data_IF_688628016916
#
_entry.id   IF_688628016916
#
_cell.length_a   1.000
_cell.length_b   1.000
_cell.length_c   1.000
_cell.angle_alpha   90.00
_cell.angle_beta   90.00
_cell.angle_gamma   90.00
#
_symmetry.space_group_name_H-M   'P 1'
#
loop_
_entity.id
_entity.type
_entity.pdbx_description
1 polymer ?
#
# COMPACT_ATOMS: atom_id res chain seq x y z
N UNK A 1 -6.36 21.19 -9.76
CA UNK A 1 -6.99 20.26 -10.91
C UNK A 1 -7.17 20.21 -11.86
N UNK A 2 -7.18 19.56 -13.34
CA UNK A 2 -8.13 19.50 -14.67
C UNK A 2 -8.80 18.22 -14.14
N UNK A 3 -10.25 18.46 -13.88
CA UNK A 3 -11.16 18.02 -14.01
C UNK A 3 -11.59 17.31 -14.98
N UNK A 4 -11.32 16.07 -15.51
CA UNK A 4 -11.61 15.69 -16.43
C UNK A 4 -13.39 15.37 -16.31
N UNK A 5 -14.58 16.29 -17.14
CA UNK A 5 -15.40 16.28 -17.52
C UNK A 5 -15.70 14.72 -18.34
N UNK A 6 -16.42 13.81 -17.47
CA UNK A 6 -16.51 12.37 -18.26
C UNK A 6 -17.81 11.85 -18.63
N UNK A 7 -17.58 11.55 -19.56
CA UNK A 7 -19.17 11.53 -20.98
C UNK A 7 -19.14 10.20 -20.61
N UNK A 8 -18.85 8.78 -20.15
CA UNK A 8 -18.85 7.19 -21.04
C UNK A 8 -19.42 6.98 -19.68
N UNK A 9 -19.77 5.68 -20.31
CA UNK A 9 -20.75 4.67 -19.60
C UNK A 9 -20.92 4.08 -18.26
N UNK A 10 -19.48 4.49 -17.29
CA UNK A 10 -18.95 3.57 -16.55
C UNK A 10 -19.37 4.31 -15.04
N UNK A 11 -20.89 3.85 -14.75
CA UNK A 11 -21.17 4.48 -13.23
C UNK A 11 -20.48 3.51 -11.87
N UNK A 12 -19.53 4.53 -11.36
CA UNK A 12 -19.16 4.74 -10.04
C UNK A 12 -19.99 4.74 -8.82
N UNK A 13 -19.79 3.86 -8.07
CA UNK A 13 -20.78 3.58 -6.91
C UNK A 13 -19.92 4.20 -5.75
N UNK A 14 -20.35 4.97 -4.60
CA UNK A 14 -19.66 5.35 -3.38
C UNK A 14 -20.46 4.51 -2.15
N UNK A 15 -20.14 3.82 -1.64
CA UNK A 15 -21.04 3.08 -0.53
C UNK A 15 -21.43 4.47 0.59
N UNK A 16 -22.37 4.28 0.94
CA UNK A 16 -23.02 5.33 2.18
C UNK A 16 -22.64 4.21 3.44
N UNK A 17 -21.96 3.22 3.41
CA UNK A 17 -22.38 2.49 4.79
C UNK A 17 -20.65 2.67 5.76
N UNK A 18 -20.96 3.34 6.79
CA UNK A 18 -19.90 3.66 8.02
C UNK A 18 -19.74 2.64 8.87
N UNK A 19 -18.75 2.08 9.20
CA UNK A 19 -18.44 1.25 10.54
C UNK A 19 -17.63 1.67 11.69
N UNK A 20 -18.28 1.39 12.82
CA UNK A 20 -17.45 1.69 14.27
C UNK A 20 -15.91 1.10 13.93
N UNK A 21 -14.79 1.75 14.50
CA UNK A 21 -13.80 1.34 14.77
C UNK A 21 -13.82 0.74 16.02
N UNK A 22 -13.77 -0.64 15.91
CA UNK A 22 -13.74 -1.51 17.71
C UNK A 22 -11.94 -1.50 17.89
N UNK A 23 -12.52 -2.02 19.37
CA UNK A 23 -11.03 -2.40 19.76
C UNK A 23 -10.73 -3.60 18.84
N UNK A 24 -8.93 -3.91 18.65
CA UNK A 24 -8.83 -5.22 18.09
C UNK A 24 -8.85 -6.46 19.41
N UNK A 25 -9.39 -7.23 18.94
CA UNK A 25 -9.44 -8.64 19.69
C UNK A 25 -7.73 -9.16 20.64
N UNK A 26 -8.22 -9.46 21.61
CA UNK A 26 -6.59 -9.77 22.51
C UNK A 26 -5.44 -10.42 21.67
N UNK A 27 -6.30 -11.31 20.76
CA UNK A 27 -5.02 -12.44 20.14
C UNK A 27 -4.88 -11.49 18.27
N UNK A 28 -5.36 -10.23 18.19
CA UNK A 28 -4.47 -9.85 17.40
C UNK A 28 -3.65 -9.05 17.81
N UNK A 29 -3.79 -8.29 18.49
CA UNK A 29 -2.88 -7.25 19.28
C UNK A 29 -1.70 -8.47 20.26
N UNK A 30 -2.10 -9.44 20.77
CA UNK A 30 -0.80 -10.32 21.07
C UNK A 30 0.33 -10.79 19.83
N UNK A 31 -0.85 -11.31 18.92
CA UNK A 31 0.12 -11.32 17.29
C UNK A 31 0.82 -9.95 17.05
N UNK A 32 0.54 -8.28 16.77
CA UNK A 32 1.22 -7.86 16.31
C UNK A 32 2.41 -7.62 17.78
N UNK A 33 2.31 -8.04 18.77
CA UNK A 33 3.12 -7.44 19.93
C UNK A 33 4.47 -8.81 19.44
N UNK A 34 3.93 -9.88 19.10
CA UNK A 34 4.84 -11.03 19.16
C UNK A 34 5.80 -10.53 18.25
N UNK A 35 5.01 -9.66 16.83
CA UNK A 35 5.84 -9.79 15.63
C UNK A 35 7.19 -8.69 15.75
N UNK A 36 6.45 -7.35 16.73
CA UNK A 36 7.69 -6.26 17.21
C UNK A 36 8.40 -7.00 17.89
N UNK A 37 8.20 -7.95 19.26
CA UNK A 37 9.04 -8.99 19.52
C UNK A 37 9.98 -9.16 19.00
N UNK A 38 9.69 -9.97 17.66
CA UNK A 38 10.44 -11.04 16.84
C UNK A 38 11.84 -10.19 16.16
N UNK A 39 11.09 -8.60 15.47
CA UNK A 39 12.11 -8.23 14.59
C UNK A 39 12.67 -6.76 15.26
N UNK A 40 12.55 -6.83 16.65
CA UNK A 40 13.34 -6.10 17.38
C UNK A 40 14.63 -7.30 18.38
N UNK A 41 14.01 -8.38 18.06
CA UNK A 41 15.17 -9.17 18.56
C UNK A 41 16.02 -9.37 17.27
N UNK A 42 15.52 -10.04 15.98
CA UNK A 42 16.69 -9.70 14.69
C UNK A 42 17.71 -8.42 14.32
N UNK A 43 16.88 -7.31 14.83
CA UNK A 43 17.88 -6.15 14.59
C UNK A 43 18.54 -6.42 15.89
N UNK A 44 18.46 -6.36 17.05
CA UNK A 44 19.34 -6.74 18.62
C UNK A 44 20.50 -7.78 18.16
N UNK A 45 20.37 -8.47 17.14
CA UNK A 45 21.47 -9.05 16.82
C UNK A 45 22.66 -8.84 16.21
N UNK A 46 22.45 -7.62 14.77
CA UNK A 46 23.51 -6.89 14.69
C UNK A 46 24.44 -6.03 15.23
N UNK A 47 24.11 -5.53 16.55
CA UNK A 47 25.23 -5.18 17.37
C UNK A 47 25.88 -5.88 17.93
N UNK A 48 25.23 -7.77 18.25
CA UNK A 48 26.10 -8.72 18.65
C UNK A 48 27.16 -9.00 17.75
N UNK A 49 26.58 -9.71 16.46
CA UNK A 49 27.25 -9.85 15.22
C UNK A 49 28.78 -8.75 15.08
N UNK A 50 28.48 -7.11 14.86
CA UNK A 50 29.62 -6.33 15.01
C UNK A 50 30.47 -6.81 15.76
N UNK A 51 30.29 -6.45 17.16
CA UNK A 51 30.63 -6.91 18.16
C UNK A 51 31.51 -7.70 17.86
N UNK A 52 31.46 -9.54 17.95
CA UNK A 52 32.31 -10.68 17.74
C UNK A 52 33.09 -10.22 16.50
N UNK A 53 32.49 -9.32 15.73
CA UNK A 53 33.75 -9.27 14.32
C UNK A 53 34.51 -8.57 14.38
N UNK A 54 34.52 -7.27 15.33
CA UNK A 54 35.61 -6.46 15.43
C UNK A 54 35.98 -6.95 17.27
N UNK A 55 35.46 -7.83 18.11
CA UNK A 55 36.84 -8.41 18.74
C UNK A 55 37.20 -9.60 18.29
N UNK A 56 36.78 -10.10 17.17
CA UNK A 56 37.85 -11.61 16.79
C UNK A 56 38.62 -10.72 15.19
N UNK A 57 38.60 -9.92 14.98
CA UNK A 57 39.67 -9.41 13.84
C UNK A 57 40.12 -8.21 14.47
N UNK A 58 39.79 -6.98 15.26
CA UNK A 58 40.31 -6.40 15.62
C UNK A 58 40.94 -5.97 17.44
N UNK A 59 40.83 -6.75 17.94
CA UNK A 59 41.07 -6.74 19.81
C UNK A 59 40.26 -5.70 19.51
N UNK A 60 39.43 -5.12 19.42
CA UNK A 60 38.59 -3.87 19.55
C UNK A 60 37.29 -4.16 20.98
N UNK A 61 38.13 -3.69 22.11
CA UNK A 61 37.33 -3.84 23.07
C UNK A 61 36.19 -2.83 22.85
N UNK A 62 34.86 -3.15 22.19
CA UNK A 62 33.71 -2.62 21.99
C UNK A 62 32.41 -3.18 23.12
N UNK A 63 32.91 -3.40 24.40
CA UNK A 63 31.46 -3.61 25.26
C UNK A 63 30.34 -2.87 25.41
N UNK A 64 30.30 -1.48 25.05
CA UNK A 64 28.61 -1.13 24.89
C UNK A 64 27.85 -1.79 23.52
N UNK A 65 28.77 -2.23 22.43
CA UNK A 65 27.98 -3.25 21.59
C UNK A 65 26.71 -4.16 21.81
N UNK A 66 27.85 -5.09 23.33
CA UNK A 66 26.40 -6.13 24.39
C UNK A 66 25.93 -5.41 24.39
N UNK A 67 25.78 -4.34 25.28
CA UNK A 67 24.79 -3.58 25.61
C UNK A 67 23.48 -3.05 25.12
N UNK A 68 23.92 -2.59 23.61
CA UNK A 68 23.60 -1.59 22.79
C UNK A 68 22.26 -2.47 22.46
N UNK A 69 22.53 -4.10 22.32
CA UNK A 69 21.22 -5.05 21.74
C UNK A 69 19.62 -5.40 22.67
N UNK A 70 20.37 -4.56 23.77
CA UNK A 70 19.22 -4.41 24.84
C UNK A 70 18.38 -3.67 24.43
N UNK A 71 19.25 -2.34 24.62
CA UNK A 71 18.40 -0.71 24.32
C UNK A 71 17.69 -1.14 23.34
N UNK A 72 18.40 -1.63 22.02
CA UNK A 72 17.40 -1.67 20.41
C UNK A 72 15.78 -3.02 21.13
N UNK A 73 16.26 -4.01 21.90
CA UNK A 73 14.88 -4.63 21.53
C UNK A 73 14.06 -4.23 22.80
N UNK A 74 14.66 -3.48 23.72
CA UNK A 74 14.15 -2.79 25.01
C UNK A 74 12.80 -1.53 24.18
N UNK A 75 13.75 -0.64 23.37
CA UNK A 75 12.85 0.16 22.09
C UNK A 75 11.95 -0.53 21.33
N UNK A 76 11.96 -1.28 20.77
CA UNK A 76 11.25 -2.48 20.30
C UNK A 76 9.98 -2.81 20.98
N UNK A 77 10.20 -3.61 22.07
CA UNK A 77 9.52 -3.92 23.09
C UNK A 77 8.76 -2.33 22.99
N UNK A 78 8.94 -1.26 23.38
CA UNK A 78 7.92 0.12 24.30
C UNK A 78 7.21 0.14 23.44
N UNK A 79 7.54 0.05 21.94
CA UNK A 79 6.60 0.57 20.74
C UNK A 79 5.69 -0.48 20.11
N UNK A 80 6.05 -2.04 20.82
CA UNK A 80 5.29 -2.95 20.51
C UNK A 80 4.08 -3.03 21.41
N UNK A 81 4.40 -2.50 22.58
CA UNK A 81 3.17 -1.98 23.75
C UNK A 81 2.43 -1.16 23.37
N UNK A 82 2.69 0.08 23.18
CA UNK A 82 2.08 1.06 22.91
C UNK A 82 1.02 0.34 21.92
N UNK A 83 1.76 -0.08 20.76
CA UNK A 83 0.92 -0.63 19.57
C UNK A 83 -0.91 -1.74 20.08
N UNK A 84 -0.46 -2.42 21.02
CA UNK A 84 -1.30 -2.88 22.12
C UNK A 84 -2.52 -2.40 22.14
N UNK A 85 -2.27 -0.80 22.92
CA UNK A 85 -3.66 -0.16 23.06
C UNK A 85 -4.31 0.50 21.87
N UNK A 86 -3.48 0.94 20.50
CA UNK A 86 -3.92 1.66 19.86
C UNK A 86 -4.77 0.75 18.81
N UNK A 87 -4.56 -0.28 18.20
CA UNK A 87 -5.17 -1.43 17.18
C UNK A 87 -6.66 -1.33 17.39
N UNK A 88 -7.05 -0.92 16.18
CA UNK A 88 -8.29 -0.72 15.83
C UNK A 88 -8.54 -2.16 14.91
N UNK A 89 -10.29 -2.55 14.98
CA UNK A 89 -10.70 -3.23 14.13
C UNK A 89 -12.17 -2.95 13.05
N UNK A 90 -12.28 -2.89 12.22
CA UNK A 90 -13.48 -2.48 11.61
C UNK A 90 -14.03 -3.29 10.02
N UNK A 91 -15.20 -3.08 9.45
CA UNK A 91 -15.40 -3.83 8.27
C UNK A 91 -15.24 -2.93 7.16
N UNK A 92 -14.85 -3.44 5.96
CA UNK A 92 -14.53 -2.20 4.73
C UNK A 92 -16.04 -2.01 3.99
N UNK A 93 -16.30 -0.73 4.33
CA UNK A 93 -17.84 0.02 3.62
C UNK A 93 -18.07 -0.68 2.31
N UNK A 94 -17.34 -1.14 1.28
CA UNK A 94 -17.32 -1.73 0.04
C UNK A 94 -17.91 -2.88 0.22
N UNK A 95 -16.56 -4.31 0.46
CA UNK A 95 -16.62 -5.62 0.53
C UNK A 95 -17.11 -6.06 1.97
N UNK A 96 -17.23 -5.62 2.55
CA UNK A 96 -17.71 -6.32 4.17
C UNK A 96 -16.78 -6.95 4.60
N UNK A 97 -15.82 -7.24 4.37
CA UNK A 97 -14.56 -8.03 5.03
C UNK A 97 -14.24 -6.91 6.24
N UNK A 98 -13.74 -8.03 7.57
CA UNK A 98 -12.79 -7.39 8.11
C UNK A 98 -11.36 -6.47 7.77
N UNK A 99 -10.98 -5.97 8.27
CA UNK A 99 -9.78 -4.57 8.32
C UNK A 99 -9.18 -4.71 9.47
N UNK A 100 -8.00 -4.18 9.80
CA UNK A 100 -7.62 -4.25 11.19
C UNK A 100 -7.09 -5.55 11.48
N UNK A 101 -7.05 -6.97 11.02
CA UNK A 101 -7.01 -8.28 11.76
C UNK A 101 -5.90 -8.54 10.80
N UNK A 102 -5.43 -8.16 9.67
CA UNK A 102 -4.26 -8.94 9.01
C UNK A 102 -2.62 -7.73 9.29
N UNK A 103 -1.54 -8.33 9.10
CA UNK A 103 -0.54 -7.98 9.39
C UNK A 103 0.31 -6.66 8.78
N UNK A 104 -0.73 -6.35 7.87
CA UNK A 104 -0.06 -5.24 6.89
C UNK A 104 -0.85 -3.98 7.07
N UNK A 105 -2.06 -3.75 7.95
CA UNK A 105 -2.47 -2.27 7.83
C UNK A 105 -2.91 -2.36 9.88
N UNK A 106 -2.54 -1.63 10.84
CA UNK A 106 -2.69 -1.64 11.96
C UNK A 106 -3.80 -0.36 11.31
N UNK A 107 -4.89 -0.31 12.10
CA UNK A 107 -6.22 0.69 12.09
C UNK A 107 -5.83 1.42 13.51
N UNK A 108 -5.78 2.47 13.48
CA UNK A 108 -5.57 3.49 14.52
C UNK A 108 -6.81 4.38 14.58
N UNK A 109 -7.04 4.57 16.03
CA UNK A 109 -8.33 6.22 15.48
C UNK A 109 -7.64 7.36 15.12
N UNK A 110 -6.69 7.36 14.19
CA UNK A 110 -5.61 9.10 13.83
C UNK A 110 -7.14 9.76 12.93
N UNK A 111 -7.20 10.56 13.08
CA UNK A 111 -8.60 11.64 12.36
C UNK A 111 -8.13 11.78 11.06
N UNK A 112 -9.02 11.33 9.66
CA UNK A 112 -8.31 12.04 8.45
C UNK A 112 -7.36 10.66 7.89
N UNK A 113 -7.15 9.47 8.99
CA UNK A 113 -6.04 8.78 7.86
C UNK A 113 -6.71 8.00 6.88
N UNK A 114 -6.05 8.19 5.67
CA UNK A 114 -6.39 7.33 4.77
C UNK A 114 -6.29 5.76 4.76
N UNK A 115 -6.51 4.85 4.41
CA UNK A 115 -6.60 3.61 4.19
C UNK A 115 -7.56 2.97 2.91
N UNK A 116 -6.34 1.81 2.38
CA UNK A 116 -6.70 1.16 1.60
C UNK A 116 -6.94 -0.28 1.85
N UNK A 117 -8.21 -1.09 1.31
CA UNK A 117 -8.77 -2.04 1.48
C UNK A 117 -7.74 -3.16 1.33
N UNK A 118 -7.28 -3.97 1.85
CA UNK A 118 -6.16 -5.33 1.32
C UNK A 118 -7.17 -6.35 0.15
N UNK A 119 -8.15 -6.54 0.66
CA UNK A 119 -9.90 -6.91 -0.34
C UNK A 119 -9.79 -6.17 -1.86
N UNK A 120 -10.26 -5.26 -1.91
CA UNK A 120 -11.07 -4.66 -3.29
C UNK A 120 -10.58 -3.60 -3.39
N UNK A 121 -9.23 -2.94 -2.67
CA UNK A 121 -8.36 -1.75 -3.38
C UNK A 121 -9.35 -0.48 -3.21
N UNK A 122 -10.50 -0.20 -2.82
CA UNK A 122 -10.63 0.62 -2.19
C UNK A 122 -10.15 1.43 -1.53
N UNK A 123 -10.49 2.66 -1.48
CA UNK A 123 -9.91 3.92 -0.44
C UNK A 123 -10.78 4.75 0.37
N UNK A 124 -10.93 4.41 2.01
CA UNK A 124 -11.01 4.42 2.97
C UNK A 124 -11.01 5.48 3.63
N UNK A 125 -11.34 6.14 4.57
CA UNK A 125 -10.67 6.63 5.24
C UNK A 125 -11.61 7.04 6.92
N UNK A 126 -10.57 6.83 7.87
CA UNK A 126 -11.07 6.78 9.09
C UNK A 126 -11.33 8.27 10.10
N UNK A 127 -12.68 8.84 9.97
CA UNK A 127 -13.37 10.00 10.48
C UNK A 127 -13.68 9.54 12.06
N UNK A 128 -13.27 10.56 12.56
CA UNK A 128 -14.23 11.04 14.32
C UNK A 128 -14.44 9.31 14.34
N UNK A 129 -13.20 8.18 14.71
CA UNK A 129 -13.65 6.78 15.08
C UNK A 129 -14.38 5.74 14.24
N UNK A 130 -14.91 6.49 12.58
CA UNK A 130 -15.98 5.57 12.13
C UNK A 130 -14.59 5.40 10.86
N UNK A 131 -14.76 4.13 10.20
CA UNK A 131 -14.59 4.00 8.66
C UNK A 131 -15.74 4.63 7.49
N UNK A 132 -15.31 5.18 7.01
CA UNK A 132 -16.27 5.24 5.65
C UNK A 132 -15.44 5.43 4.83
N UNK A 133 -16.54 5.29 3.19
CA UNK A 133 -15.84 5.61 1.80
C UNK A 133 -14.57 7.07 1.70
N UNK A 134 -14.14 6.63 1.28
CA UNK A 134 -13.16 7.97 0.93
C UNK A 134 -14.20 8.54 -0.25
N UNK A 135 -14.48 10.22 -0.49
CA UNK A 135 -15.14 10.97 -1.33
C UNK A 135 -14.51 11.82 -2.66
N UNK A 136 -15.04 12.46 -2.95
CA UNK A 136 -14.04 13.65 -4.01
C UNK A 136 -13.60 14.58 -3.34
N UNK A 137 -14.70 15.17 -2.41
CA UNK A 137 -14.50 15.80 -0.89
C UNK A 137 -13.41 15.91 -0.36
N UNK A 138 -12.64 14.64 0.03
CA UNK A 138 -11.59 14.09 0.61
C UNK A 138 -10.04 14.09 -0.31
N UNK A 139 -10.06 14.52 -1.58
CA UNK A 139 -8.96 14.73 -2.44
C UNK A 139 -8.34 15.83 -2.00
N UNK A 140 -6.90 15.91 -1.99
CA UNK A 140 -5.61 16.61 -2.13
C UNK A 140 -5.07 17.48 -3.50
N UNK A 141 -5.07 18.29 -3.53
CA UNK A 141 -4.29 19.15 -4.91
C UNK A 141 -3.31 18.08 -5.49
N UNK A 142 -2.96 17.51 -6.48
CA UNK A 142 -2.03 16.86 -7.42
C UNK A 142 -2.06 15.39 -6.56
N UNK A 143 -3.01 15.41 -5.59
CA UNK A 143 -2.62 13.35 -5.06
C UNK A 143 -3.09 12.40 -6.04
N UNK A 144 -2.40 11.23 -6.01
CA UNK A 144 -2.68 10.10 -7.52
C UNK A 144 -2.95 9.41 -6.56
N UNK A 145 -3.95 9.00 -7.32
CA UNK A 145 -4.66 7.70 -6.54
C UNK A 145 -3.80 6.02 -6.92
N UNK A 146 -3.73 5.09 -6.57
CA UNK A 146 -3.15 3.57 -6.66
C UNK A 146 -3.86 2.71 -6.69
N UNK A 147 -3.77 1.75 -7.74
CA UNK A 147 -4.76 0.65 -7.66
C UNK A 147 -3.28 -0.44 -8.28
N UNK A 148 -3.55 -1.93 -7.98
CA UNK A 148 -2.73 -2.89 -7.99
C UNK A 148 -2.95 -3.39 -9.68
N UNK A 149 -2.18 -3.82 -10.53
CA UNK A 149 -2.70 -4.08 -11.43
C UNK A 149 -3.11 -6.16 -11.29
N UNK A 150 -4.45 -5.99 -11.99
CA UNK A 150 -5.14 -7.05 -11.74
C UNK A 150 -4.48 -8.22 -13.04
N UNK A 151 -4.47 -9.30 -12.97
CA UNK A 151 -4.72 -10.74 -13.43
C UNK A 151 -6.14 -10.13 -14.62
N UNK A 152 -5.33 -10.24 -15.81
CA UNK A 152 -6.52 -10.26 -17.18
C UNK A 152 -7.29 -8.84 -16.72
N UNK A 153 -6.79 -7.83 -15.99
CA UNK A 153 -7.05 -6.63 -16.20
C UNK A 153 -7.75 -6.00 -17.42
N UNK A 154 -9.04 -5.22 -17.27
CA UNK A 154 -9.97 -5.18 -18.34
C UNK A 154 -9.57 -3.81 -18.58
N UNK A 155 -9.32 -3.08 -19.60
CA UNK A 155 -9.56 -1.60 -19.47
C UNK A 155 -11.39 -1.50 -20.44
N UNK A 156 -11.57 -0.31 -20.03
CA UNK A 156 -13.02 -0.22 -20.80
C UNK A 156 -13.03 -0.05 -22.50
N UNK A 157 -14.28 0.01 -22.66
CA UNK A 157 -14.20 0.01 -24.48
C UNK A 157 -14.24 1.51 -24.60
N UNK A 158 -13.61 2.45 -23.96
CA UNK A 158 -14.01 4.11 -23.84
C UNK A 158 -12.57 4.46 -23.28
N UNK A 159 -12.11 5.71 -23.30
CA UNK A 159 -11.01 6.74 -23.08
C UNK A 159 -11.37 6.48 -21.67
N UNK A 160 -9.97 6.08 -20.84
CA UNK A 160 -9.96 5.92 -19.35
C UNK A 160 -9.84 7.30 -18.77
N UNK A 161 -9.53 8.54 -19.27
CA UNK A 161 -9.77 10.16 -18.47
C UNK A 161 -10.80 10.25 -18.98
N UNK A 162 -11.64 10.52 -20.24
CA UNK A 162 -12.81 11.56 -19.99
C UNK A 162 -14.29 10.63 -20.60
N UNK A 163 -14.02 8.95 -21.26
CA UNK A 163 -14.97 8.05 -21.51
C UNK A 163 -15.65 8.91 -22.84
N UNK A 164 -14.90 9.60 -24.22
CA UNK A 164 -15.09 9.24 -25.24
C UNK A 164 -14.55 8.11 -25.83
N UNK A 165 -15.26 7.86 -26.77
CA UNK A 165 -15.23 6.74 -27.50
C UNK A 165 -13.50 6.51 -27.99
N UNK A 166 -12.88 5.31 -27.92
CA UNK A 166 -11.09 5.23 -28.25
C UNK A 166 -10.96 5.86 -29.48
N UNK A 167 -9.63 6.25 -29.74
CA UNK A 167 -8.90 6.41 -31.15
C UNK A 167 -7.94 5.88 -31.24
N UNK A 168 -7.46 5.44 -30.06
CA UNK A 168 -5.49 4.33 -29.93
C UNK A 168 -5.68 3.91 -28.47
N UNK A 169 -4.98 3.42 -28.63
CA UNK A 169 -4.16 2.50 -27.31
C UNK A 169 -2.99 2.48 -27.33
N UNK A 170 -2.31 2.70 -25.84
CA UNK A 170 -0.78 2.95 -25.08
C UNK A 170 -0.59 2.10 -24.54
N UNK A 171 1.01 1.52 -24.80
CA UNK A 171 1.39 0.42 -23.39
C UNK A 171 2.19 1.75 -21.98
N UNK A 172 1.93 1.01 -21.22
CA UNK A 172 2.52 1.85 -20.25
C UNK A 172 3.88 1.08 -19.62
N UNK A 173 5.44 1.47 -18.99
CA UNK A 173 6.20 0.80 -18.60
C UNK A 173 6.48 1.24 -17.47
N UNK A 174 7.16 0.36 -16.58
CA UNK A 174 7.54 0.57 -15.50
C UNK A 174 8.78 -0.03 -15.02
N UNK A 175 9.93 0.77 -14.85
CA UNK A 175 10.91 0.15 -14.10
C UNK A 175 11.64 0.47 -12.60
N UNK A 176 11.85 -0.26 -11.73
CA UNK A 176 12.70 0.05 -10.40
C UNK A 176 14.28 -0.47 -10.44
N UNK A 177 15.02 0.44 -9.63
CA UNK A 177 16.25 0.11 -9.54
C UNK A 177 15.95 -0.40 -8.28
N UNK A 178 16.24 -1.72 -7.53
CA UNK A 178 16.64 -2.14 -5.99
C UNK A 178 18.02 -1.63 -5.64
N UNK A 179 18.22 -0.14 -5.53
CA UNK A 179 19.75 0.34 -4.55
C UNK A 179 20.30 -0.65 -3.06
N UNK A 180 18.80 -1.18 -2.61
CA UNK A 180 19.50 -1.31 -1.11
C UNK A 180 20.24 -3.22 -1.61
N UNK A 181 20.26 -3.85 -2.20
CA UNK A 181 21.09 -4.87 -2.78
C UNK A 181 22.71 -4.37 -3.14
N UNK A 182 22.32 -2.97 -3.35
CA UNK A 182 24.52 -2.54 -3.62
C UNK A 182 24.94 -2.21 -2.46
N UNK A 183 24.66 -2.46 -1.48
CA UNK A 183 25.17 -3.24 0.22
C UNK A 183 26.16 -3.95 -0.22
N UNK A 184 25.29 -5.50 -0.43
CA UNK A 184 26.02 -6.66 -1.21
C UNK A 184 26.76 -7.04 -2.24
N UNK A 185 26.64 -5.76 -2.48
CA UNK A 185 27.76 -5.92 -3.96
C UNK A 185 26.92 -6.29 -5.57
N UNK A 186 25.37 -6.45 -5.43
CA UNK A 186 24.49 -6.78 -6.01
C UNK A 186 23.46 -5.57 -6.49
N UNK A 187 23.25 -5.31 -7.79
CA UNK A 187 21.99 -4.85 -8.18
C UNK A 187 20.86 -5.44 -9.19
N UNK A 188 19.71 -5.39 -8.73
CA UNK A 188 18.28 -5.67 -9.52
C UNK A 188 17.54 -5.00 -10.36
N UNK A 189 17.04 -4.60 -11.15
CA UNK A 189 16.47 -4.04 -11.78
C UNK A 189 14.95 -4.96 -12.23
N UNK A 190 13.97 -4.26 -11.77
CA UNK A 190 12.58 -4.57 -11.61
C UNK A 190 11.73 -4.55 -12.83
N UNK A 191 11.52 -4.46 -14.22
CA UNK A 191 10.60 -3.95 -14.80
C UNK A 191 9.12 -4.51 -14.63
N UNK A 192 8.33 -3.86 -15.87
CA UNK A 192 6.96 -4.35 -16.04
C UNK A 192 6.48 -3.87 -16.67
N UNK A 193 5.15 -4.01 -18.08
CA UNK A 193 4.56 -3.20 -18.36
C UNK A 193 3.10 -3.49 -18.32
N UNK A 194 2.15 -3.09 -19.03
CA UNK A 194 0.77 -2.87 -19.23
C UNK A 194 0.53 -2.46 -20.47
N UNK A 195 -0.22 -3.24 -21.69
CA UNK A 195 -0.53 -2.87 -23.13
C UNK A 195 -2.20 -2.59 -22.93
N UNK A 196 -2.96 -2.14 -24.12
CA UNK A 196 -3.79 -1.72 -24.62
C UNK A 196 -5.14 -1.09 -23.69
N UNK A 197 -3.95 0.61 -23.32
CA UNK A 197 -4.65 1.32 -22.22
C UNK A 197 -6.02 2.39 -23.44
N UNK A 198 -6.54 2.57 -22.91
CA UNK A 198 -7.83 3.22 -23.97
C UNK A 198 -7.76 4.35 -23.97
N UNK A 199 -7.95 5.20 -25.04
CA UNK A 199 -7.07 6.47 -24.86
C UNK A 199 -7.89 7.84 -26.14
N UNK A 200 -8.67 8.75 -26.06
CA UNK A 200 -9.05 9.44 -27.07
C UNK A 200 -8.01 10.28 -27.64
N UNK A 201 -8.07 11.24 -28.76
CA UNK A 201 -7.21 11.76 -29.55
C UNK A 201 -6.65 13.30 -28.59
N UNK A 202 -7.61 13.37 -27.20
CA UNK A 202 -7.37 14.62 -26.72
C UNK A 202 -6.28 14.28 -25.21
N UNK A 203 -6.43 13.20 -24.85
CA UNK A 203 -5.53 12.26 -23.66
C UNK A 203 -4.69 11.59 -24.29
N UNK A 204 -3.36 11.36 -23.42
CA UNK A 204 -2.47 10.42 -23.73
C UNK A 204 -1.68 9.96 -22.45
N UNK A 205 -1.16 9.24 -21.82
CA UNK A 205 -0.39 8.75 -20.95
C UNK A 205 -0.60 9.71 -19.51
N UNK A 206 -2.05 9.94 -19.50
CA UNK A 206 -2.77 10.42 -18.19
C UNK A 206 -2.39 9.65 -17.05
N UNK A 207 -2.65 8.13 -17.11
CA UNK A 207 -2.17 7.33 -15.93
C UNK A 207 -0.78 6.75 -16.15
N UNK A 208 -0.15 6.58 -15.12
CA UNK A 208 1.48 5.87 -14.90
C UNK A 208 1.27 4.54 -14.30
N UNK A 209 2.83 3.73 -14.50
CA UNK A 209 2.60 2.43 -14.26
C UNK A 209 3.87 2.83 -12.99
N UNK A 210 3.77 1.74 -11.64
CA UNK A 210 5.13 2.08 -10.93
C UNK A 210 4.86 0.38 -10.59
N UNK A 211 6.14 0.08 -9.98
CA UNK A 211 6.26 -1.19 -9.34
C UNK A 211 7.24 -0.92 -7.83
N UNK A 212 5.57 -1.36 -7.09
CA UNK A 212 6.38 -1.32 -5.45
C UNK A 212 7.08 -2.08 -4.78
N UNK A 213 7.60 -1.51 -3.42
CA UNK A 213 8.74 -2.44 -2.59
C UNK A 213 8.59 -3.89 -2.61
N UNK A 214 6.98 -4.54 -2.82
CA UNK A 214 6.53 -5.45 -2.60
C UNK A 214 6.27 -6.48 -4.38
N UNK A 215 7.16 -5.91 -4.98
CA UNK A 215 7.37 -6.29 -6.26
C UNK A 215 6.13 -6.26 -7.60
N UNK A 216 4.66 -5.50 -7.03
CA UNK A 216 3.89 -5.95 -7.49
C UNK A 216 3.68 -4.70 -8.43
N UNK A 217 3.27 -4.41 -10.03
CA UNK A 217 2.49 -3.24 -10.80
C UNK A 217 1.61 -2.97 -9.96
N UNK A 218 1.56 -1.62 -9.93
CA UNK A 218 0.19 -0.37 -9.70
C UNK A 218 0.32 0.88 -10.79
N UNK A 219 -1.27 1.10 -11.09
CA UNK A 219 -1.73 2.06 -11.80
C UNK A 219 -1.54 2.81 -10.99
N UNK A 220 -1.36 4.12 -11.20
CA UNK A 220 -0.92 5.57 -10.50
C UNK A 220 -2.13 6.33 -11.59
N UNK A 221 -3.29 6.61 -10.72
CA UNK A 221 -3.89 7.84 -11.27
C UNK A 221 -3.94 9.37 -11.08
N UNK A 222 -4.11 10.45 -11.88
CA UNK A 222 -4.50 11.63 -11.59
C UNK A 222 -5.99 11.78 -10.85
N UNK A 223 -6.66 11.25 -10.83
CA UNK A 223 -7.70 11.96 -10.55
C UNK A 223 -8.73 10.37 -9.58
N UNK A 224 -9.06 11.06 -8.97
CA UNK A 224 -9.80 10.21 -7.87
C UNK A 224 -11.82 9.02 -8.79
N UNK A 225 -11.97 9.61 -9.41
CA UNK A 225 -13.03 9.01 -10.66
C UNK A 225 -12.41 8.21 -11.80
N UNK A 226 -11.03 8.41 -12.16
CA UNK A 226 -10.60 7.46 -13.01
C UNK A 226 -10.18 6.09 -11.99
N UNK A 227 -9.83 6.50 -11.27
CA UNK A 227 -9.35 5.52 -9.98
C UNK A 227 -10.84 4.49 -9.40
N UNK A 228 -11.98 5.03 -9.66
CA UNK A 228 -13.30 4.18 -9.49
C UNK A 228 -13.62 3.50 -10.60
N UNK A 229 -13.66 3.94 -11.55
CA UNK A 229 -13.88 3.47 -12.67
C UNK A 229 -12.86 2.34 -13.01
N UNK A 230 -11.74 2.31 -12.70
CA UNK A 230 -10.69 1.10 -12.97
C UNK A 230 -11.13 0.34 -12.32
N UNK A 231 -11.31 0.39 -10.65
CA UNK A 231 -11.28 -0.87 -9.70
C UNK A 231 -13.34 -1.20 -9.94
N UNK A 232 -14.10 -0.57 -10.20
CA UNK A 232 -14.80 -0.59 -10.84
C UNK A 232 -15.16 -1.99 -11.71
N UNK A 233 -14.34 -1.69 -13.19
CA UNK A 233 -14.58 -2.89 -13.99
C UNK A 233 -13.37 -3.73 -13.54
N UNK A 234 -12.67 -3.71 -12.68
CA UNK A 234 -11.76 -4.99 -11.89
C UNK A 234 -11.90 -6.06 -10.22
N UNK A 235 -12.93 -5.17 -9.73
CA UNK A 235 -13.52 -5.80 -8.75
C UNK A 235 -13.36 -7.18 -8.12
N UNK A 236 -13.41 -8.14 -8.90
CA UNK A 236 -13.76 -9.74 -9.09
C UNK A 236 -12.29 -10.19 -9.41
N UNK A 237 -11.21 -9.57 -9.69
CA UNK A 237 -10.28 -10.26 -10.59
C UNK A 237 -9.03 -10.14 -9.36
N UNK A 238 -8.32 -11.37 -9.75
CA UNK A 238 -6.92 -11.94 -8.73
C UNK A 238 -5.71 -11.01 -9.30
N UNK A 239 -4.78 -10.89 -8.45
CA UNK A 239 -4.08 -9.92 -8.68
C UNK A 239 -2.74 -10.06 -9.80
N UNK A 240 -2.62 -9.82 -10.27
CA UNK A 240 -1.19 -10.03 -11.03
C UNK A 240 0.64 -9.58 -10.21
N UNK A 241 1.01 -11.16 -9.79
CA UNK A 241 1.83 -10.62 -9.18
C UNK A 241 3.07 -11.36 -10.09
N UNK A 242 4.10 -10.76 -10.15
CA UNK A 242 4.86 -11.23 -11.39
C UNK A 242 5.99 -12.14 -10.32
N UNK A 243 6.52 -13.30 -11.10
CA UNK A 243 6.86 -14.12 -10.72
C UNK A 243 8.50 -13.83 -11.53
N UNK A 244 9.13 -13.42 -10.43
CA UNK A 244 10.44 -13.03 -11.04
C UNK A 244 11.19 -14.42 -11.67
#
# INVERSE_FOLDING_TARGET
MTEYAYNGNIKIHTSKKVYKLENAPISVKIGSFLKMALFGWLIGLIPVGIYHGLDYYFDFEAGWLWYAQFVVIALFLWVGIDGLFKNKVTRCPYCERDMGRSTNSDLTNRDKQKVQCERCYELLIIDNGSMRAFTKEDTKPDQRFEAPVFENSIWPPECIACGDPITHREELKAERFNGELLVLGLASTSSGSISNIPYCDKHRKVVSLKIKADGKLWVSFPDFEMFKRFLTINTVRKILVFKQ
#
